data_IF_773983223550
#
_entry.id   IF_773983223550
#
_cell.length_a   1.000
_cell.length_b   1.000
_cell.length_c   1.000
_cell.angle_alpha   90.00
_cell.angle_beta   90.00
_cell.angle_gamma   90.00
#
_symmetry.space_group_name_H-M   'P 1'
#
loop_
_entity.id
_entity.type
_entity.pdbx_description
1 polymer ?
#
# COMPACT_ATOMS: atom_id res chain seq x y z
N UNK A 1 -4.29 -29.49 1.25
CA UNK A 1 -4.95 -28.51 1.22
C UNK A 1 -5.21 -27.33 1.84
N UNK A 2 -4.78 -26.16 1.45
CA UNK A 2 -4.72 -24.76 2.03
C UNK A 2 -6.09 -24.45 1.85
N UNK A 3 -7.05 -24.23 3.06
CA UNK A 3 -9.00 -23.71 2.89
C UNK A 3 -8.33 -22.19 2.66
N UNK A 4 -9.13 -22.56 1.31
CA UNK A 4 -8.87 -20.95 0.83
C UNK A 4 -10.29 -20.64 1.96
N UNK A 5 -10.01 -19.71 2.96
CA UNK A 5 -10.92 -18.89 4.05
C UNK A 5 -11.32 -17.66 2.64
N UNK A 6 -12.82 -18.13 2.42
CA UNK A 6 -13.38 -17.28 1.74
C UNK A 6 -13.85 -15.36 2.55
N UNK A 7 -13.26 -14.87 2.57
CA UNK A 7 -12.87 -13.58 3.01
C UNK A 7 -14.10 -13.06 2.75
N UNK A 8 -14.92 -12.58 3.28
CA UNK A 8 -16.21 -11.78 2.47
C UNK A 8 -16.23 -10.46 3.04
N UNK A 9 -16.44 -9.11 2.05
CA UNK A 9 -16.36 -7.95 2.66
C UNK A 9 -17.97 -7.52 3.37
N UNK A 10 -18.29 -6.37 4.17
CA UNK A 10 -19.39 -6.21 4.43
C UNK A 10 -19.95 -5.13 3.89
N UNK A 11 -21.40 -5.26 3.93
CA UNK A 11 -22.89 -5.03 3.15
C UNK A 11 -21.81 -3.29 2.05
N UNK A 12 -21.09 -2.48 2.74
CA UNK A 12 -20.50 -1.10 2.11
C UNK A 12 -18.99 -1.50 1.29
N UNK A 13 -18.52 -3.09 1.54
CA UNK A 13 -17.28 -3.75 0.41
C UNK A 13 -16.33 -3.51 1.55
N UNK A 14 -16.22 -3.33 2.24
CA UNK A 14 -15.18 -2.73 3.84
C UNK A 14 -14.60 -4.60 3.95
N UNK A 15 -13.53 -4.77 4.27
CA UNK A 15 -13.27 -5.62 4.94
C UNK A 15 -12.35 -5.55 6.13
N UNK A 16 -12.61 -6.21 7.30
CA UNK A 16 -12.62 -5.97 8.61
C UNK A 16 -11.65 -7.42 9.37
N UNK A 17 -10.86 -8.16 8.77
CA UNK A 17 -10.32 -9.69 9.00
C UNK A 17 -8.72 -8.93 9.73
N UNK A 18 -8.93 -9.09 10.70
CA UNK A 18 -7.53 -9.34 10.80
C UNK A 18 -6.79 -10.27 11.00
N UNK A 19 -5.06 -9.90 10.74
CA UNK A 19 -4.26 -10.73 10.02
C UNK A 19 -3.71 -12.00 10.96
N UNK A 20 -3.63 -12.85 10.69
CA UNK A 20 -2.98 -13.35 11.84
C UNK A 20 -1.53 -13.31 11.89
N UNK A 21 -0.86 -13.30 12.84
CA UNK A 21 0.26 -13.25 13.36
C UNK A 21 1.26 -14.58 12.15
N UNK A 22 2.36 -14.38 11.42
CA UNK A 22 2.85 -15.51 11.26
C UNK A 22 3.87 -16.16 12.31
N UNK A 23 4.05 -17.49 11.98
CA UNK A 23 5.61 -17.63 12.71
C UNK A 23 6.08 -18.86 11.67
N UNK A 24 7.39 -17.70 10.93
CA UNK A 24 8.37 -18.24 10.17
C UNK A 24 9.26 -19.52 10.76
N UNK A 25 9.68 -20.32 9.63
CA UNK A 25 10.94 -21.24 10.07
C UNK A 25 12.02 -20.76 9.80
N UNK A 26 12.89 -21.56 10.68
CA UNK A 26 14.48 -20.81 10.67
C UNK A 26 14.78 -20.18 9.16
N UNK A 27 14.53 -21.05 8.10
CA UNK A 27 14.87 -20.67 6.60
C UNK A 27 14.31 -20.06 5.87
N UNK A 28 12.86 -19.68 6.65
CA UNK A 28 12.31 -18.01 5.97
C UNK A 28 13.05 -16.88 6.59
N UNK A 29 13.48 -17.11 7.62
CA UNK A 29 14.10 -16.09 8.32
C UNK A 29 15.41 -15.87 8.19
N UNK A 30 16.04 -16.97 7.40
CA UNK A 30 17.63 -16.86 6.55
C UNK A 30 18.07 -15.58 5.97
N UNK A 31 18.62 -15.17 6.44
CA UNK A 31 19.00 -13.14 5.29
C UNK A 31 19.75 -13.22 4.28
N UNK A 32 20.70 -14.91 4.24
CA UNK A 32 21.59 -15.06 2.73
C UNK A 32 20.72 -15.31 2.11
N UNK A 33 19.25 -15.53 2.07
CA UNK A 33 18.21 -16.35 1.34
C UNK A 33 16.93 -15.62 0.95
N UNK A 34 16.63 -14.78 2.05
CA UNK A 34 15.88 -13.84 2.18
C UNK A 34 15.83 -12.73 2.50
N UNK A 35 14.70 -11.16 1.96
CA UNK A 35 14.95 -10.48 2.61
C UNK A 35 14.24 -10.49 4.16
N UNK A 36 15.46 -9.80 5.16
CA UNK A 36 14.95 -9.58 6.42
C UNK A 36 13.46 -8.77 6.65
N UNK A 37 12.50 -9.28 6.74
CA UNK A 37 11.31 -8.71 6.70
C UNK A 37 10.20 -9.22 8.62
N UNK A 38 10.75 -9.82 9.49
CA UNK A 38 10.39 -9.81 10.76
C UNK A 38 10.26 -8.71 12.18
N UNK A 39 10.65 -7.63 11.21
CA UNK A 39 10.67 -6.22 12.32
C UNK A 39 9.07 -6.10 12.21
N UNK A 40 8.59 -5.32 13.97
CA UNK A 40 7.01 -5.18 13.78
C UNK A 40 6.62 -4.48 12.77
N UNK A 41 7.81 -3.22 12.50
CA UNK A 41 6.83 -2.35 11.32
C UNK A 41 7.81 -2.66 10.44
N UNK A 42 7.13 -2.71 9.03
CA UNK A 42 7.41 -3.36 8.24
C UNK A 42 7.81 -2.24 7.23
N UNK A 43 7.26 -1.16 7.18
CA UNK A 43 8.02 0.49 6.21
C UNK A 43 6.88 1.29 6.25
N UNK A 44 7.33 2.08 5.76
CA UNK A 44 6.52 3.42 4.80
C UNK A 44 5.81 3.12 3.60
N UNK A 45 4.40 3.33 3.58
CA UNK A 45 3.42 3.02 2.69
C UNK A 45 2.92 4.84 2.17
N UNK A 46 3.02 5.09 0.86
CA UNK A 46 2.22 5.97 0.24
C UNK A 46 1.33 5.33 -1.00
N UNK A 47 -0.19 6.06 -0.64
CA UNK A 47 -1.37 6.01 -0.91
C UNK A 47 -1.66 7.09 -1.96
N UNK A 48 -1.63 7.11 -3.69
CA UNK A 48 -2.17 7.90 -4.08
C UNK A 48 -3.58 7.24 -4.29
N UNK A 49 -4.66 8.27 -4.57
CA UNK A 49 -5.89 7.96 -5.35
C UNK A 49 -6.52 9.40 -5.79
N UNK A 50 -6.12 9.03 -7.41
CA UNK A 50 -6.94 9.76 -8.16
C UNK A 50 -8.35 9.79 -8.78
N UNK A 51 -9.32 10.04 -8.25
CA UNK A 51 -10.67 10.05 -8.21
C UNK A 51 -11.70 10.13 -9.32
N UNK A 52 -11.41 10.96 -10.15
CA UNK A 52 -11.83 11.09 -11.41
C UNK A 52 -12.73 9.93 -12.29
N UNK A 53 -13.54 10.19 -11.90
CA UNK A 53 -14.44 8.83 -13.10
C UNK A 53 -14.28 7.18 -12.11
N UNK A 54 -13.96 7.74 -11.01
CA UNK A 54 -13.30 5.78 -10.72
C UNK A 54 -14.04 5.98 -9.27
N UNK A 55 -15.48 5.67 -9.51
CA UNK A 55 -16.50 5.22 -8.09
C UNK A 55 -16.14 4.18 -8.03
N UNK A 56 -16.29 4.02 -6.03
CA UNK A 56 -15.47 3.11 -5.46
C UNK A 56 -13.87 2.76 -5.45
N UNK A 57 -13.34 3.75 -5.68
CA UNK A 57 -11.78 4.18 -5.14
C UNK A 57 -11.72 4.42 -3.94
N UNK A 58 -12.25 5.17 -3.38
CA UNK A 58 -12.51 5.38 -1.78
C UNK A 58 -13.13 3.57 -0.77
N UNK A 59 -13.20 2.72 -1.39
CA UNK A 59 -13.57 1.95 -1.08
C UNK A 59 -12.17 0.49 -1.23
N UNK A 60 -11.31 0.85 -2.37
CA UNK A 60 -10.39 0.18 -2.24
C UNK A 60 -9.58 1.17 -1.83
N UNK A 61 -9.13 2.41 -1.17
CA UNK A 61 -8.27 3.21 -0.32
C UNK A 61 -8.44 2.65 1.17
N UNK A 62 -9.50 2.72 1.69
CA UNK A 62 -10.00 2.08 3.19
C UNK A 62 -9.61 0.45 3.33
N UNK A 63 -10.18 -0.19 1.68
CA UNK A 63 -9.48 -1.80 1.92
C UNK A 63 -7.98 -2.20 2.21
N UNK A 64 -7.31 -1.35 1.16
CA UNK A 64 -5.79 -1.23 1.23
C UNK A 64 -5.20 -0.50 2.45
N UNK A 65 -5.65 0.56 3.36
CA UNK A 65 -5.32 1.10 4.68
C UNK A 65 -5.63 -0.09 5.61
N UNK A 66 -6.90 -0.71 5.44
CA UNK A 66 -6.70 -1.69 7.02
C UNK A 66 -5.94 -3.02 6.37
N UNK A 67 -5.19 -3.46 5.04
CA UNK A 67 -4.91 -4.61 5.57
C UNK A 67 -3.28 -4.28 5.43
N UNK A 68 -2.80 -3.17 4.90
CA UNK A 68 -1.78 -2.81 5.16
C UNK A 68 -1.20 -2.75 6.73
N UNK A 69 -2.06 -1.80 7.23
CA UNK A 69 -2.41 -1.04 8.83
C UNK A 69 -2.01 -2.70 9.31
N UNK A 70 -2.75 -3.48 9.61
CA UNK A 70 -2.87 -4.97 10.10
C UNK A 70 -1.76 -5.84 9.35
N UNK A 71 -0.96 -5.62 8.91
CA UNK A 71 0.64 -6.52 8.49
C UNK A 71 1.48 -5.47 8.70
N UNK A 72 1.30 -4.10 9.54
CA UNK A 72 2.81 -3.45 10.05
C UNK A 72 2.94 -2.26 9.27
N UNK A 73 2.40 -1.84 8.61
CA UNK A 73 2.80 -0.60 7.21
C UNK A 73 2.37 0.88 7.82
N UNK A 74 3.16 2.05 8.04
CA UNK A 74 2.22 3.18 8.50
C UNK A 74 2.65 3.75 7.12
N UNK A 75 0.78 4.34 7.05
CA UNK A 75 0.63 4.94 5.98
C UNK A 75 0.48 6.65 5.77
N UNK A 76 0.85 7.00 4.56
CA UNK A 76 0.40 8.43 4.41
C UNK A 76 -0.94 8.56 3.06
N UNK A 77 -1.69 8.64 2.92
CA UNK A 77 -2.88 8.91 1.46
C UNK A 77 -3.11 9.96 1.02
N UNK A 78 -2.76 10.44 -0.21
CA UNK A 78 -3.00 11.56 -1.03
C UNK A 78 -3.76 11.06 -1.79
N UNK A 79 -4.99 11.89 -2.24
CA UNK A 79 -5.55 11.90 -3.30
C UNK A 79 -5.65 13.31 -4.02
N UNK A 80 -6.12 12.90 -5.41
CA UNK A 80 -6.83 13.98 -6.94
C UNK A 80 -5.33 15.27 -6.80
N UNK A 81 -4.10 14.87 -7.03
CA UNK A 81 -2.92 15.56 -6.86
C UNK A 81 -2.58 15.81 -8.62
N UNK A 82 -1.95 16.93 -8.61
CA UNK A 82 -1.47 17.34 -9.91
C UNK A 82 -0.03 16.50 -10.10
N UNK A 83 0.38 16.66 -11.17
CA UNK A 83 1.35 16.07 -12.31
C UNK A 83 2.75 16.37 -11.26
N UNK A 84 2.63 17.45 -10.95
CA UNK A 84 3.88 18.30 -9.77
C UNK A 84 3.97 17.95 -8.50
N UNK A 85 2.50 17.73 -7.80
CA UNK A 85 2.35 17.36 -6.30
C UNK A 85 2.56 16.00 -6.64
N UNK A 86 2.10 15.13 -7.15
CA UNK A 86 2.38 13.42 -7.23
C UNK A 86 4.09 13.28 -7.15
N UNK A 87 5.00 13.87 -8.13
CA UNK A 87 6.32 13.85 -8.45
C UNK A 87 7.17 14.34 -7.16
N UNK A 88 6.36 15.45 -6.18
CA UNK A 88 7.62 16.31 -5.06
C UNK A 88 7.02 14.93 -3.98
N UNK A 89 6.19 14.46 -4.03
CA UNK A 89 5.73 13.36 -3.25
C UNK A 89 6.40 11.99 -3.39
N UNK A 90 6.37 11.67 -4.72
CA UNK A 90 7.52 10.61 -5.30
C UNK A 90 8.89 11.30 -4.90
N UNK A 91 9.47 12.22 -4.74
CA UNK A 91 10.49 12.53 -4.25
C UNK A 91 10.69 12.47 -2.79
N UNK A 92 9.87 12.85 -2.28
CA UNK A 92 9.70 13.27 -0.97
C UNK A 92 10.03 11.88 0.00
N UNK A 93 8.94 10.63 -1.07
CA UNK A 93 8.89 9.31 -0.42
C UNK A 93 10.18 9.12 -0.69
N UNK A 94 10.70 8.72 -1.90
CA UNK A 94 12.26 8.19 -2.38
C UNK A 94 13.26 8.53 -1.02
N UNK A 95 13.53 10.26 -1.01
CA UNK A 95 14.25 10.56 0.01
C UNK A 95 14.07 10.33 1.97
N UNK A 96 12.82 9.58 2.14
CA UNK A 96 12.46 9.50 3.34
C UNK A 96 13.61 8.81 4.02
N UNK A 97 14.60 9.50 4.96
CA UNK A 97 15.12 8.81 5.97
C UNK A 97 14.94 7.80 6.55
N UNK A 98 13.82 7.21 6.91
CA UNK A 98 13.34 6.40 7.74
C UNK A 98 13.45 5.17 7.24
N UNK A 99 13.40 5.16 5.80
CA UNK A 99 13.59 3.85 4.71
C UNK A 99 15.06 3.07 5.62
N UNK A 100 16.07 3.76 5.86
CA UNK A 100 17.08 3.38 6.48
C UNK A 100 17.23 1.72 7.55
N UNK A 101 15.87 2.47 8.30
CA UNK A 101 15.29 1.26 9.43
C UNK A 101 14.35 0.89 9.56
N UNK A 102 13.75 0.82 8.09
CA UNK A 102 12.67 0.36 7.68
C UNK A 102 13.23 -1.13 6.67
N UNK A 103 12.62 -1.99 6.90
CA UNK A 103 13.13 -3.61 5.94
C UNK A 103 11.94 -3.07 4.76
N UNK A 104 10.92 -2.53 4.43
CA UNK A 104 10.66 -2.34 3.39
C UNK A 104 9.97 -0.92 3.14
N UNK A 105 8.96 -0.74 1.54
CA UNK A 105 8.83 0.37 1.56
C UNK A 105 7.52 0.24 0.59
N UNK A 106 6.44 0.73 0.90
CA UNK A 106 5.38 0.01 -0.30
C UNK A 106 4.90 1.77 -1.31
N UNK A 107 4.54 1.46 -2.11
CA UNK A 107 4.00 2.80 -3.09
C UNK A 107 3.10 2.19 -4.26
N UNK A 108 1.25 2.83 -3.64
CA UNK A 108 0.47 2.64 -4.31
C UNK A 108 -0.15 4.19 -5.32
N UNK A 109 -0.19 3.70 -6.58
CA UNK A 109 -1.25 4.55 -7.17
C UNK A 109 -2.32 4.13 -7.58
N UNK A 110 -3.66 4.62 -7.81
CA UNK A 110 -5.07 4.25 -8.09
C UNK A 110 -4.96 5.23 -8.85
N UNK A 111 -5.29 5.50 -10.21
CA UNK A 111 -5.68 6.67 -11.03
C UNK A 111 -6.18 5.80 -12.07
N UNK A 112 -6.62 6.71 -13.44
CA UNK A 112 -6.96 6.46 -14.73
C UNK A 112 -5.50 6.75 -15.31
N UNK A 113 -5.15 5.68 -16.33
CA UNK A 113 -3.76 6.20 -17.21
C UNK A 113 -4.02 5.79 -18.86
N UNK A 114 -3.13 5.69 -19.53
CA UNK A 114 -2.39 5.24 -20.91
C UNK A 114 -1.00 4.95 -20.78
N UNK A 115 -1.24 4.68 -22.23
CA UNK A 115 0.61 4.02 -22.37
C UNK A 115 1.64 4.70 -21.92
N UNK A 116 1.23 5.94 -22.02
CA UNK A 116 2.70 6.90 -21.40
C UNK A 116 2.36 7.43 -20.15
N UNK A 117 1.38 7.22 -19.20
CA UNK A 117 1.43 7.65 -18.00
C UNK A 117 0.55 7.46 -16.75
N UNK A 118 0.33 7.95 -16.19
CA UNK A 118 -0.68 8.41 -14.99
C UNK A 118 -1.51 9.63 -15.05
N UNK A 119 -3.43 9.79 -15.05
CA UNK A 119 -3.77 10.71 -15.17
C UNK A 119 -4.10 11.69 -14.04
N UNK A 120 -3.48 12.77 -13.60
CA UNK A 120 -3.72 13.57 -12.93
C UNK A 120 -4.48 14.62 -12.76
N UNK A 121 -5.14 15.57 -11.69
CA UNK A 121 -5.58 16.53 -11.36
C UNK A 121 -6.03 17.71 -12.76
N UNK A 122 -4.67 18.00 -12.85
CA UNK A 122 -4.45 18.92 -13.93
C UNK A 122 -4.37 18.40 -15.70
N UNK A 123 -4.56 16.94 -15.73
CA UNK A 123 -5.00 16.88 -17.00
C UNK A 123 -6.42 17.30 -17.51
N UNK A 124 -7.05 18.04 -18.21
CA UNK A 124 -8.09 18.69 -19.36
C UNK A 124 -8.81 17.56 -18.92
#
# INVERSE_FOLDING_TARGET
>A
MQLQVKVKPDSNGFYKQTMKQAYPSQEQLDPEKNYKMDDKEKGLMFLFNMTKDRKGSDVDVRNIQHVFTEIGYEIETHSDLTAEDLQDKLETFAGYVRHHYMPSAVFVIMGNGSSTGIHCTDEP
#
